data_IF_000607386343
#
_entry.id   IF_000607386343
#
_cell.length_a   1.000
_cell.length_b   1.000
_cell.length_c   1.000
_cell.angle_alpha   90.00
_cell.angle_beta   90.00
_cell.angle_gamma   90.00
#
_symmetry.space_group_name_H-M   'P 1'
#
loop_
_entity.id
_entity.type
_entity.pdbx_description
1 polymer ?
#
# COMPACT_ATOMS: atom_id res chain seq x y z
N UNK A 1 -9.33 32.21 -29.00
CA UNK A 1 -9.51 31.32 -28.08
C UNK A 1 -8.14 30.62 -27.77
N UNK A 2 -7.08 30.85 -26.74
CA UNK A 2 -6.49 30.24 -26.64
C UNK A 2 -6.27 29.30 -25.76
N UNK A 3 -6.04 28.02 -26.23
CA UNK A 3 -5.79 26.56 -25.83
C UNK A 3 -4.59 26.50 -24.93
N UNK A 4 -4.86 27.02 -23.89
CA UNK A 4 -3.98 26.61 -22.47
C UNK A 4 -3.21 25.27 -22.69
N UNK A 5 -2.22 25.49 -23.49
CA UNK A 5 -1.60 23.95 -23.47
C UNK A 5 -0.95 23.71 -21.79
N UNK A 6 -1.80 22.76 -21.31
CA UNK A 6 -1.35 22.39 -19.74
C UNK A 6 0.37 21.64 -19.93
N UNK A 7 1.52 22.65 -19.74
CA UNK A 7 2.76 22.21 -19.97
C UNK A 7 2.85 21.46 -18.85
N UNK A 8 3.13 20.04 -19.41
CA UNK A 8 3.24 18.64 -18.30
C UNK A 8 4.58 18.62 -18.13
N UNK A 9 4.52 18.97 -16.83
CA UNK A 9 5.84 18.37 -16.23
C UNK A 9 6.04 17.44 -16.39
N UNK A 10 8.06 17.24 -16.36
CA UNK A 10 8.19 15.85 -16.98
C UNK A 10 8.40 15.26 -15.68
N UNK A 11 8.00 13.77 -15.56
CA UNK A 11 8.55 13.19 -14.48
C UNK A 11 7.11 11.74 -14.61
N UNK A 12 6.98 11.02 -13.37
CA UNK A 12 6.30 9.66 -13.35
C UNK A 12 4.43 10.25 -13.18
N UNK A 13 4.11 9.48 -14.26
CA UNK A 13 2.73 9.23 -13.99
C UNK A 13 2.02 8.33 -12.61
N UNK A 14 0.82 8.72 -12.67
CA UNK A 14 0.33 8.15 -11.37
C UNK A 14 0.06 6.26 -12.02
N UNK A 15 -0.02 6.28 -13.25
CA UNK A 15 0.07 4.62 -13.79
C UNK A 15 1.75 4.20 -13.64
N UNK A 16 2.79 5.00 -14.04
CA UNK A 16 3.94 4.55 -14.00
C UNK A 16 4.08 4.14 -12.45
N UNK A 17 3.88 5.23 -11.36
CA UNK A 17 3.93 4.90 -10.15
C UNK A 17 3.76 3.42 -9.55
N UNK A 18 2.50 3.28 -9.77
CA UNK A 18 1.27 2.10 -9.79
C UNK A 18 1.77 0.62 -10.00
N UNK A 19 2.88 0.78 -11.55
CA UNK A 19 3.44 -0.02 -12.14
C UNK A 19 5.02 -0.58 -10.94
N UNK A 20 5.41 0.59 -10.78
CA UNK A 20 6.59 0.26 -9.63
C UNK A 20 6.35 -0.66 -9.11
N UNK A 21 5.44 -0.05 -7.88
CA UNK A 21 4.54 -0.47 -7.16
C UNK A 21 4.21 -1.91 -6.80
N UNK A 22 3.09 -2.16 -8.05
CA UNK A 22 2.89 -3.68 -8.17
C UNK A 22 4.56 -4.35 -8.67
N UNK A 23 5.79 -3.95 -9.20
CA UNK A 23 6.42 -4.89 -9.70
C UNK A 23 7.48 -5.09 -8.35
N UNK A 24 7.68 -4.29 -7.88
CA UNK A 24 8.43 -4.23 -6.56
C UNK A 24 7.53 -4.88 -5.13
N UNK A 25 6.25 -5.04 -5.49
CA UNK A 25 5.45 -5.61 -4.52
C UNK A 25 5.85 -7.29 -4.89
N UNK A 26 5.42 -7.48 -6.12
CA UNK A 26 5.57 -8.91 -6.49
C UNK A 26 7.36 -9.57 -6.19
N UNK A 27 8.05 -7.87 -6.23
CA UNK A 27 9.93 -8.64 -5.68
C UNK A 27 9.53 -9.34 -4.72
N UNK A 28 9.40 -8.00 -3.78
CA UNK A 28 8.57 -9.13 -2.04
C UNK A 28 8.62 -10.13 -1.40
N UNK A 29 7.24 -10.19 -2.01
CA UNK A 29 6.55 -11.47 -2.25
C UNK A 29 7.04 -12.54 -2.54
N UNK A 30 7.45 -12.65 -4.06
CA UNK A 30 8.28 -13.68 -4.23
C UNK A 30 9.28 -14.21 -3.09
N UNK A 31 10.06 -13.07 -2.41
CA UNK A 31 11.30 -13.44 -1.09
C UNK A 31 10.02 -14.28 0.10
N UNK A 32 9.14 -13.18 0.36
CA UNK A 32 8.37 -13.85 1.73
C UNK A 32 7.90 -14.92 1.42
N UNK A 33 6.93 -15.25 0.37
CA UNK A 33 6.60 -16.78 0.22
C UNK A 33 7.28 -17.53 -0.24
N UNK A 34 8.10 -17.62 -1.19
CA UNK A 34 8.72 -18.78 -2.18
C UNK A 34 10.21 -19.06 -1.64
N UNK A 35 10.55 -17.85 -0.96
CA UNK A 35 12.18 -18.15 -0.43
C UNK A 35 12.22 -18.11 0.42
N UNK A 36 11.49 -17.51 1.34
CA UNK A 36 11.39 -17.84 3.20
C UNK A 36 10.79 -19.40 3.49
N UNK A 37 10.18 -19.32 2.80
CA UNK A 37 9.55 -20.90 2.92
C UNK A 37 10.37 -22.03 2.27
N UNK A 38 11.91 -21.84 1.84
CA UNK A 38 12.62 -22.92 1.67
C UNK A 38 13.47 -22.93 2.94
N UNK A 39 13.20 -22.01 3.81
CA UNK A 39 14.04 -22.15 5.02
C UNK A 39 13.47 -23.00 6.22
N UNK A 40 12.04 -23.56 6.00
CA UNK A 40 11.47 -24.05 6.87
C UNK A 40 11.70 -25.31 6.76
N UNK A 41 12.31 -25.63 5.59
CA UNK A 41 12.28 -27.16 5.14
C UNK A 41 13.74 -27.53 4.97
N UNK A 42 14.74 -26.32 4.70
CA UNK A 42 15.78 -27.12 4.68
C UNK A 42 16.83 -26.64 6.20
N UNK A 43 17.53 -27.93 6.66
CA UNK A 43 18.41 -27.99 7.81
C UNK A 43 19.58 -26.93 7.86
N UNK A 44 19.82 -26.58 6.69
CA UNK A 44 20.69 -25.12 6.29
C UNK A 44 20.40 -24.38 5.33
N UNK A 45 19.93 -23.28 5.10
CA UNK A 45 20.03 -22.30 4.09
C UNK A 45 21.28 -21.73 4.49
N UNK A 46 21.39 -21.77 2.90
CA UNK A 46 23.00 -21.42 2.25
C UNK A 46 23.01 -19.41 1.97
N UNK A 47 24.09 -18.98 2.00
CA UNK A 47 24.03 -17.73 2.54
C UNK A 47 24.20 -16.70 1.40
N UNK A 48 23.77 -17.55 -0.03
CA UNK A 48 23.25 -16.75 -1.07
C UNK A 48 22.24 -16.37 -0.90
N UNK A 49 21.16 -17.60 -0.60
CA UNK A 49 20.01 -17.79 -0.68
C UNK A 49 19.26 -16.64 0.44
N UNK A 50 20.39 -16.31 1.36
CA UNK A 50 19.75 -15.41 2.58
C UNK A 50 19.98 -13.91 2.05
N UNK A 51 20.75 -13.76 1.35
CA UNK A 51 21.14 -12.54 0.70
C UNK A 51 20.60 -12.38 -0.53
N UNK A 52 19.96 -13.38 -1.30
CA UNK A 52 18.97 -12.92 -2.04
C UNK A 52 17.52 -12.03 -1.78
N UNK A 53 17.25 -12.81 -0.74
CA UNK A 53 15.76 -12.47 -0.20
C UNK A 53 16.01 -11.40 0.37
N UNK A 54 17.16 -11.14 1.46
CA UNK A 54 17.26 -9.55 1.73
C UNK A 54 17.27 -8.61 0.84
N UNK A 55 17.91 -9.03 -0.64
CA UNK A 55 17.58 -8.00 -1.56
C UNK A 55 16.34 -8.05 -2.60
N UNK A 56 15.63 -8.94 -2.34
CA UNK A 56 14.02 -8.89 -2.84
C UNK A 56 13.54 -7.87 -1.53
N UNK A 57 13.75 -8.66 -0.56
CA UNK A 57 12.51 -8.13 0.38
C UNK A 57 13.13 -6.55 0.90
N UNK A 58 14.30 -5.63 0.69
CA UNK A 58 14.66 -4.75 0.45
C UNK A 58 13.98 -3.42 -0.92
N UNK A 59 13.62 -4.29 -2.08
CA UNK A 59 13.38 -3.64 -2.86
C UNK A 59 11.81 -3.74 -3.02
N UNK A 60 11.21 -4.61 -2.59
CA UNK A 60 9.80 -4.82 -2.05
C UNK A 60 9.31 -3.89 -1.18
N UNK A 61 9.98 -3.04 -0.56
CA UNK A 61 9.40 -2.01 0.64
C UNK A 61 9.36 -0.75 -0.08
N UNK A 62 9.82 -1.07 -1.21
CA UNK A 62 9.32 0.61 -2.07
C UNK A 62 7.78 0.59 -2.28
N UNK A 63 7.44 -0.38 -1.95
CA UNK A 63 5.59 -0.60 -3.09
C UNK A 63 4.94 0.09 -1.87
N UNK A 64 4.48 -0.27 -0.46
CA UNK A 64 3.67 0.32 0.04
C UNK A 64 3.79 1.72 0.63
N UNK A 65 4.87 2.15 0.59
CA UNK A 65 4.46 3.82 0.42
C UNK A 65 4.06 4.98 -0.66
N UNK A 66 4.62 3.49 -2.16
CA UNK A 66 4.07 4.54 -3.15
C UNK A 66 2.48 3.59 -3.42
N UNK A 67 1.66 2.97 -2.56
CA UNK A 67 0.56 2.52 -2.45
C UNK A 67 -0.28 3.84 -1.63
N UNK A 68 0.48 3.84 -0.82
CA UNK A 68 -0.13 4.70 0.49
C UNK A 68 -0.32 6.18 -0.42
N UNK A 69 0.94 6.98 -0.86
CA UNK A 69 0.62 7.93 -1.92
C UNK A 69 -0.58 8.03 -2.86
N UNK A 70 -0.34 6.79 -3.65
CA UNK A 70 -1.51 6.72 -4.84
C UNK A 70 -3.02 6.52 -4.71
N UNK A 71 -2.92 6.21 -3.10
CA UNK A 71 -4.59 6.02 -2.00
C UNK A 71 -4.64 7.68 -1.84
N UNK A 72 -3.62 8.71 -1.44
CA UNK A 72 -3.95 9.42 -1.24
C UNK A 72 -4.76 10.36 -2.14
N UNK A 73 -3.71 10.30 -3.57
CA UNK A 73 -4.08 11.27 -4.64
C UNK A 73 -5.37 10.39 -5.48
N UNK A 74 -5.41 9.15 -5.24
CA UNK A 74 -7.18 8.73 -5.35
C UNK A 74 -8.32 9.28 -4.60
N UNK A 75 -7.83 9.20 -3.57
CA UNK A 75 -8.79 9.69 -2.53
C UNK A 75 -9.21 11.46 -2.77
N UNK A 76 -8.39 12.16 -2.85
CA UNK A 76 -8.15 13.60 -3.48
C UNK A 76 -9.49 13.42 -4.81
N UNK A 77 -9.48 12.34 -5.77
CA UNK A 77 -9.77 12.56 -7.27
C UNK A 77 -11.26 11.62 -7.75
N UNK A 78 -11.66 11.05 -6.18
CA UNK A 78 -12.88 10.42 -6.22
C UNK A 78 -14.42 11.24 -6.14
N UNK A 79 -14.71 10.72 -6.69
CA UNK A 79 -16.38 11.45 -6.83
C UNK A 79 -17.04 10.69 -5.51
N UNK A 80 -16.62 9.39 -5.40
CA UNK A 80 -17.36 8.38 -4.31
C UNK A 80 -16.61 7.93 -3.35
N UNK A 81 -16.54 8.26 -2.09
CA UNK A 81 -15.97 7.42 -1.32
C UNK A 81 -15.88 6.35 -0.43
N UNK A 82 -17.35 6.68 -0.22
CA UNK A 82 -18.40 5.38 -0.09
C UNK A 82 -18.02 3.92 -0.86
N UNK A 83 -17.61 4.23 -2.13
CA UNK A 83 -18.07 3.39 -2.96
C UNK A 83 -16.25 2.64 -3.19
N UNK A 84 -15.02 4.01 -2.98
CA UNK A 84 -13.77 3.64 -3.34
C UNK A 84 -13.44 2.76 -1.87
N UNK A 85 -14.25 3.19 -0.43
CA UNK A 85 -14.08 2.36 1.02
C UNK A 85 -14.17 0.95 0.69
N UNK A 86 -15.72 0.70 0.18
CA UNK A 86 -15.94 -0.33 0.28
C UNK A 86 -15.14 -1.77 -0.84
N UNK A 87 -14.56 -0.65 -2.28
CA UNK A 87 -13.83 -1.55 -3.25
C UNK A 87 -12.78 -2.22 -2.14
N UNK A 88 -12.13 -1.15 -1.09
CA UNK A 88 -10.81 -1.55 -0.34
C UNK A 88 -11.22 -2.73 0.09
N UNK A 89 -12.39 -2.66 0.98
CA UNK A 89 -12.96 -3.64 1.88
C UNK A 89 -13.08 -5.46 1.35
N UNK A 90 -14.09 -5.13 0.42
CA UNK A 90 -13.94 -6.38 -0.84
C UNK A 90 -12.84 -7.02 -0.80
N UNK A 91 -11.81 -6.61 -1.42
CA UNK A 91 -10.77 -6.63 -2.56
C UNK A 91 -9.69 -7.09 -1.17
N UNK A 92 -9.93 -6.90 -0.03
CA UNK A 92 -9.51 -7.52 1.68
C UNK A 92 -10.03 -8.61 1.70
N UNK A 93 -11.00 -8.90 1.67
CA UNK A 93 -11.92 -10.01 2.04
C UNK A 93 -11.59 -11.18 1.42
N UNK A 94 -11.72 -10.81 -0.20
CA UNK A 94 -11.03 -11.64 -1.25
C UNK A 94 -9.71 -12.27 -1.25
N UNK A 95 -8.83 -11.42 -0.81
CA UNK A 95 -7.11 -11.35 -0.62
C UNK A 95 -6.84 -12.15 0.26
N UNK A 96 -8.01 -12.43 1.59
CA UNK A 96 -7.31 -12.80 3.05
C UNK A 96 -6.85 -14.05 2.67
N UNK A 97 -7.82 -15.55 1.82
CA UNK A 97 -7.09 -16.72 1.30
C UNK A 97 -6.29 -16.95 1.02
N UNK A 98 -6.63 -16.01 -0.19
CA UNK A 98 -4.61 -16.06 -0.95
C UNK A 98 -3.50 -15.62 -0.38
N UNK A 99 -3.44 -14.59 0.40
CA UNK A 99 -2.85 -13.88 1.73
C UNK A 99 -2.33 -15.08 2.91
N UNK A 100 -2.92 -15.75 3.28
CA UNK A 100 -2.71 -16.70 4.39
C UNK A 100 -2.35 -17.71 3.43
N UNK A 101 -2.52 -18.57 2.68
CA UNK A 101 -2.08 -19.29 1.71
C UNK A 101 -0.73 -18.88 1.14
N UNK A 102 -0.28 -17.90 0.72
CA UNK A 102 0.99 -17.43 0.73
C UNK A 102 2.05 -17.42 1.63
N UNK A 103 1.56 -16.74 2.93
CA UNK A 103 2.93 -16.34 3.74
C UNK A 103 2.82 -17.12 4.71
N UNK A 104 1.48 -18.23 5.17
CA UNK A 104 1.31 -18.98 6.89
C UNK A 104 0.77 -20.41 5.97
N UNK A 105 0.45 -20.75 5.01
CA UNK A 105 0.52 -22.64 4.48
C UNK A 105 -1.02 -22.83 4.66
N UNK A 106 -1.81 -21.67 5.06
CA UNK A 106 -3.34 -22.28 5.92
C UNK A 106 -4.25 -21.29 5.31
N UNK A 107 -5.25 -21.99 5.12
CA UNK A 107 -6.09 -21.17 4.63
C UNK A 107 -7.10 -20.00 5.16
N UNK A 108 -6.72 -20.21 6.55
CA UNK A 108 -7.26 -18.95 7.74
C UNK A 108 -6.26 -18.80 8.83
N UNK A 109 -5.99 -17.65 8.54
CA UNK A 109 -4.65 -17.66 9.66
C UNK A 109 -5.40 -16.11 10.79
N UNK A 110 -6.06 -16.11 11.64
CA UNK A 110 -6.24 -14.96 12.09
C UNK A 110 -5.83 -13.83 13.28
N UNK A 111 -4.12 -14.01 12.47
CA UNK A 111 -3.46 -13.29 13.57
C UNK A 111 -2.64 -12.31 12.65
N UNK A 112 -2.87 -11.88 11.47
CA UNK A 112 -2.50 -10.81 10.13
C UNK A 112 -3.22 -10.88 9.51
N UNK A 113 -3.91 -9.83 9.11
CA UNK A 113 -4.29 -9.83 8.01
C UNK A 113 -4.13 -8.65 6.55
N UNK A 114 -4.76 -8.53 5.81
CA UNK A 114 -3.58 -8.40 4.20
C UNK A 114 -3.66 -6.78 4.08
N UNK A 115 -2.74 -6.18 3.86
CA UNK A 115 -2.52 -4.97 3.64
C UNK A 115 -4.01 -3.96 2.83
N UNK A 116 -5.23 -4.48 2.42
CA UNK A 116 -6.04 -4.02 2.10
C UNK A 116 -6.96 -3.60 3.04
N UNK A 117 -6.77 -4.11 4.08
CA UNK A 117 -7.53 -3.61 5.48
C UNK A 117 -6.65 -2.31 6.09
N UNK A 118 -5.40 -2.10 6.12
CA UNK A 118 -5.37 -0.62 6.39
C UNK A 118 -5.67 0.26 5.44
N UNK A 119 -5.58 0.17 3.89
CA UNK A 119 -5.44 0.65 2.95
C UNK A 119 -6.98 1.29 3.39
N UNK A 120 -7.91 0.13 3.56
CA UNK A 120 -9.73 0.70 3.67
C UNK A 120 -9.76 1.55 5.12
N UNK A 121 -9.00 1.48 6.07
CA UNK A 121 -9.28 1.86 7.19
C UNK A 121 -8.45 3.54 7.07
N UNK A 122 -7.12 3.58 6.43
CA UNK A 122 -6.64 4.86 6.01
C UNK A 122 -7.71 5.34 5.26
N UNK A 123 -8.38 5.08 4.17
CA UNK A 123 -8.91 6.21 3.04
C UNK A 123 -10.26 6.49 4.41
N UNK A 124 -10.95 5.79 5.11
CA UNK A 124 -11.87 5.68 6.30
C UNK A 124 -11.48 7.48 6.97
N UNK A 125 -10.13 6.94 7.71
CA UNK A 125 -10.16 8.04 8.17
C UNK A 125 -9.75 9.04 7.65
N UNK A 126 -9.15 9.52 6.40
CA UNK A 126 -9.38 10.51 5.73
C UNK A 126 -10.13 11.22 5.22
N UNK A 127 -11.53 10.04 5.02
CA UNK A 127 -13.26 11.01 4.74
C UNK A 127 -13.36 11.29 6.35
N UNK A 128 -13.13 11.05 7.34
CA UNK A 128 -13.43 11.15 8.70
C UNK A 128 -12.75 13.07 8.66
N UNK A 129 -11.85 12.92 8.71
CA UNK A 129 -10.77 14.56 8.60
C UNK A 129 -11.37 15.11 7.54
N UNK A 130 -11.73 15.09 6.35
CA UNK A 130 -12.33 15.85 5.29
C UNK A 130 -13.79 16.28 5.77
N UNK A 131 -14.61 15.33 6.38
CA UNK A 131 -16.18 15.47 6.88
C UNK A 131 -16.28 16.70 7.98
N UNK A 132 -14.64 16.95 8.83
CA UNK A 132 -14.43 17.75 9.91
C UNK A 132 -13.39 18.83 9.68
N UNK A 133 -13.31 18.83 8.44
CA UNK A 133 -12.27 19.85 8.07
C UNK A 133 -12.31 20.98 8.32
N UNK A 134 -13.54 21.41 8.29
CA UNK A 134 -14.08 22.87 8.22
C UNK A 134 -15.17 23.35 9.99
N UNK A 135 -15.46 22.20 10.73
CA UNK A 135 -15.78 22.40 11.73
C UNK A 135 -15.10 22.80 13.16
N UNK A 136 -15.54 24.24 13.72
CA UNK A 136 -14.82 24.85 14.97
C UNK A 136 -15.15 23.54 16.35
N UNK A 137 -14.19 23.97 17.06
CA UNK A 137 -14.21 23.62 18.81
C UNK A 137 -14.61 21.81 19.05
N UNK A 138 -15.45 21.11 19.24
CA UNK A 138 -15.73 19.94 19.50
C UNK A 138 -15.26 18.93 18.91
N UNK A 139 -16.35 19.64 17.14
CA UNK A 139 -16.40 18.47 16.29
C UNK A 139 -15.50 18.71 14.97
N UNK A 140 -14.22 19.68 15.53
CA UNK A 140 -12.81 19.51 15.00
C UNK A 140 -11.84 18.06 15.66
N UNK A 141 -12.33 18.01 17.02
CA UNK A 141 -11.95 16.44 17.70
C UNK A 141 -12.19 15.19 17.23
N UNK A 142 -13.64 15.47 16.46
CA UNK A 142 -14.25 14.04 16.13
C UNK A 142 -13.21 13.31 14.83
N UNK A 143 -13.19 14.30 14.19
CA UNK A 143 -12.40 13.85 12.85
C UNK A 143 -11.08 12.96 13.36
N UNK A 144 -10.60 13.87 14.16
CA UNK A 144 -8.67 13.39 14.79
C UNK A 144 -9.07 12.31 15.45
N UNK A 145 -10.09 12.38 16.57
CA UNK A 145 -10.25 10.85 17.37
C UNK A 145 -10.65 9.77 16.21
N UNK A 146 -11.47 10.13 15.14
CA UNK A 146 -11.95 8.88 14.39
C UNK A 146 -10.90 8.38 13.52
N UNK A 147 -9.92 9.39 13.20
CA UNK A 147 -8.67 8.82 12.43
C UNK A 147 -8.01 7.97 13.28
N UNK A 148 -7.62 8.42 14.21
CA UNK A 148 -6.86 7.55 15.71
C UNK A 148 -7.67 6.58 15.78
N UNK A 149 -8.82 6.58 16.17
CA UNK A 149 -9.57 4.92 15.92
C UNK A 149 -9.32 4.15 14.90
N UNK A 150 -9.37 4.75 13.99
CA UNK A 150 -9.15 3.46 12.85
C UNK A 150 -7.53 3.37 12.33
N UNK A 151 -6.59 3.78 13.25
CA UNK A 151 -5.18 3.38 13.41
C UNK A 151 -5.25 2.64 14.49
N UNK A 152 -5.71 2.34 15.93
CA UNK A 152 -5.84 1.54 17.19
C UNK A 152 -6.63 0.24 15.93
N UNK A 153 -7.78 0.49 15.50
CA UNK A 153 -8.54 -0.97 15.28
C UNK A 153 -7.36 -1.57 14.28
N UNK A 154 -6.66 -0.87 13.07
CA UNK A 154 -5.46 -1.62 12.27
C UNK A 154 -4.67 -2.16 13.13
N UNK A 155 -4.07 -1.52 14.42
CA UNK A 155 -3.27 -2.35 14.93
C UNK A 155 -3.93 -3.19 15.72
N UNK A 156 -4.99 -3.38 16.48
CA UNK A 156 -5.63 -4.00 17.02
C UNK A 156 -6.23 -5.93 16.42
N UNK A 157 -6.49 -5.19 15.19
CA UNK A 157 -6.68 -6.57 13.96
C UNK A 157 -5.58 -6.96 13.41
N UNK A 158 -3.78 -6.74 13.66
CA UNK A 158 -3.10 -7.40 13.52
C UNK A 158 -3.02 -6.85 11.48
N UNK A 159 -3.41 -6.16 11.02
CA UNK A 159 -3.56 -5.39 9.57
C UNK A 159 -1.66 -5.20 9.03
N UNK A 160 -1.49 -5.46 7.80
CA UNK A 160 -0.23 -5.36 7.51
C UNK A 160 -0.05 -4.17 7.50
N UNK A 161 1.10 -3.52 8.14
CA UNK A 161 1.26 -2.31 8.63
C UNK A 161 0.69 -1.75 9.77
N UNK A 162 -0.56 -2.00 10.19
CA UNK A 162 -1.15 -1.87 11.43
C UNK A 162 -1.28 -0.29 11.46
N UNK A 163 -1.21 0.25 12.42
CA UNK A 163 -1.55 1.57 13.24
C UNK A 163 -0.14 3.07 12.52
N UNK A 164 0.83 1.89 11.76
CA UNK A 164 1.55 3.19 11.25
C UNK A 164 1.18 3.46 9.59
N UNK A 165 0.63 2.32 9.39
CA UNK A 165 -0.01 2.72 8.09
C UNK A 165 -0.95 3.91 7.83
N UNK A 166 -1.99 3.33 8.51
CA UNK A 166 -2.82 4.19 8.57
C UNK A 166 -2.35 5.79 9.34
N UNK A 167 -1.10 5.90 10.04
CA UNK A 167 -0.61 7.15 10.09
C UNK A 167 0.14 7.56 9.34
N UNK A 168 0.99 6.92 8.46
CA UNK A 168 1.50 7.01 6.90
C UNK A 168 0.47 7.94 6.08
N UNK A 169 -0.65 7.15 6.05
CA UNK A 169 -1.55 7.52 4.73
C UNK A 169 -2.32 9.00 5.23
N UNK A 170 -2.77 9.11 6.73
CA UNK A 170 -3.22 9.92 6.83
C UNK A 170 -2.09 11.46 7.06
N UNK A 171 -0.61 11.26 7.56
CA UNK A 171 0.55 11.83 7.14
C UNK A 171 0.51 12.70 5.76
N UNK A 172 0.30 11.63 4.91
CA UNK A 172 0.54 11.82 3.35
C UNK A 172 -0.69 13.24 3.02
N UNK A 173 -1.78 12.65 3.61
CA UNK A 173 -3.35 13.24 3.24
C UNK A 173 -3.33 14.47 4.30
N UNK A 174 -2.69 15.00 5.50
CA UNK A 174 -2.87 16.08 5.87
C UNK A 174 -1.79 17.10 5.16
N UNK A 175 -0.58 16.71 4.47
CA UNK A 175 0.75 17.43 3.88
C UNK A 175 0.29 17.34 2.26
N UNK A 176 -0.88 17.02 1.84
CA UNK A 176 -1.22 17.18 0.48
C UNK A 176 -0.06 18.21 -0.69
N UNK A 177 -0.83 19.74 0.24
CA UNK A 177 -0.83 20.38 -0.22
C UNK A 177 0.97 21.24 -0.75
N UNK A 178 1.92 20.42 0.02
CA UNK A 178 2.94 20.74 -0.13
C UNK A 178 4.10 19.41 -0.04
N UNK A 179 4.07 18.71 -1.71
CA UNK A 179 5.10 17.69 -2.34
C UNK A 179 6.44 17.62 -1.08
N UNK A 180 6.78 18.57 -0.60
CA UNK A 180 8.19 18.78 -0.52
C UNK A 180 7.76 18.25 0.94
N UNK A 181 7.11 18.66 1.88
CA UNK A 181 6.92 17.98 3.00
C UNK A 181 6.22 16.70 3.16
N UNK A 182 5.21 16.56 2.14
CA UNK A 182 4.75 14.91 2.20
C UNK A 182 6.05 13.76 1.92
N UNK A 183 6.61 14.72 1.20
CA UNK A 183 7.71 13.53 1.13
C UNK A 183 8.79 13.00 2.11
N UNK A 184 9.38 14.07 2.85
CA UNK A 184 9.89 14.13 4.12
C UNK A 184 9.41 13.29 5.37
N UNK A 185 8.07 13.83 5.60
CA UNK A 185 7.15 13.48 6.55
C UNK A 185 6.81 11.61 6.33
N UNK A 186 6.93 11.24 5.22
CA UNK A 186 6.38 10.13 4.92
C UNK A 186 7.81 9.39 4.85
N UNK A 187 8.57 10.09 4.54
CA UNK A 187 10.43 8.85 4.83
C UNK A 187 10.27 8.86 6.01
N UNK A 188 10.32 10.16 6.71
CA UNK A 188 10.72 10.11 8.16
C UNK A 188 10.02 8.74 8.92
N UNK A 189 8.60 9.40 8.66
CA UNK A 189 7.65 7.88 9.36
C UNK A 189 8.37 6.23 9.32
N UNK A 190 8.68 6.17 8.43
CA UNK A 190 9.31 5.19 7.32
C UNK A 190 10.95 4.66 7.62
N UNK A 191 11.70 5.45 8.41
CA UNK A 191 12.86 5.30 8.58
C UNK A 191 13.01 3.54 8.95
N UNK A 192 12.23 3.32 9.80
CA UNK A 192 12.55 1.94 10.39
C UNK A 192 12.89 0.39 9.19
N UNK A 193 12.41 0.84 8.37
CA UNK A 193 12.13 0.01 7.28
C UNK A 193 13.28 0.04 5.65
N UNK A 194 14.03 0.67 6.44
CA UNK A 194 15.36 0.95 6.40
C UNK A 194 15.70 1.73 4.69
N UNK A 195 14.70 0.80 3.35
CA UNK A 195 14.47 1.20 2.40
C UNK A 195 13.35 1.82 1.56
N UNK A 196 12.32 1.54 2.33
CA UNK A 196 11.17 2.59 2.35
C UNK A 196 11.07 3.70 1.89
N UNK A 197 11.77 4.70 2.82
CA UNK A 197 12.16 5.96 2.74
C UNK A 197 12.53 6.63 0.90
N UNK A 198 13.60 5.77 0.48
CA UNK A 198 13.60 5.53 -0.76
C UNK A 198 12.42 6.02 -2.25
N UNK A 199 11.51 5.27 -1.64
CA UNK A 199 10.05 5.46 -2.59
C UNK A 199 9.81 6.37 -2.39
N UNK A 200 10.15 7.78 -1.77
CA UNK A 200 9.38 9.69 -2.00
C UNK A 200 10.30 9.88 -2.86
N UNK A 201 12.02 9.21 -3.31
CA UNK A 201 12.49 9.91 -3.95
C UNK A 201 11.58 9.63 -6.07
N UNK A 202 10.66 8.27 -5.99
CA UNK A 202 9.75 8.25 -7.13
C UNK A 202 8.46 9.46 -6.94
N UNK A 203 7.98 9.47 -5.78
CA UNK A 203 6.47 10.38 -5.64
C UNK A 203 7.01 11.81 -5.46
N UNK A 204 8.03 12.36 -4.97
CA UNK A 204 8.98 13.68 -5.66
C UNK A 204 8.70 13.78 -7.22
N UNK A 205 9.21 12.48 -7.98
CA UNK A 205 9.31 13.00 -9.33
C UNK A 205 7.73 12.69 -10.01
N UNK A 206 6.92 12.48 -9.37
CA UNK A 206 5.42 12.27 -9.75
C UNK A 206 5.09 14.32 -10.32
N UNK A 207 4.56 13.94 -11.56
CA UNK A 207 3.96 15.30 -12.55
C UNK A 207 2.73 15.19 -12.35
N UNK A 208 2.00 14.68 -11.28
CA UNK A 208 0.58 15.69 -10.63
C UNK A 208 -0.69 14.87 -12.29
N UNK A 209 -0.40 13.63 -12.50
CA UNK A 209 -0.87 13.12 -14.12
C UNK A 209 -1.08 11.52 -13.88
N UNK A 210 -2.78 11.14 -14.00
CA UNK A 210 -3.16 10.06 -13.85
C UNK A 210 -2.15 9.17 -14.75
N UNK A 211 -1.72 9.93 -16.24
CA UNK A 211 -1.19 8.66 -16.96
C UNK A 211 -2.25 8.30 -17.84
N UNK A 212 -1.75 7.57 -18.73
CA UNK A 212 -2.66 6.71 -19.66
C UNK A 212 -2.98 5.37 -19.15
N UNK A 213 -4.21 4.87 -18.75
CA UNK A 213 -4.68 3.76 -18.07
C UNK A 213 -6.04 3.80 -18.79
N UNK A 214 -6.28 2.37 -19.57
CA UNK A 214 -7.79 1.72 -19.62
C UNK A 214 -8.67 1.65 -18.44
N UNK A 215 -9.64 1.38 -19.37
CA UNK A 215 -10.64 1.56 -17.82
C UNK A 215 -10.79 0.13 -17.29
N UNK A 216 -10.47 -0.87 -17.99
CA UNK A 216 -10.22 -2.44 -17.40
C UNK A 216 -8.91 -2.44 -16.51
N UNK A 217 -7.86 -1.93 -16.34
CA UNK A 217 -7.00 -1.87 -16.16
C UNK A 217 -6.77 -1.37 -14.64
N UNK A 218 -7.95 -0.41 -13.84
CA UNK A 218 -8.69 -0.40 -12.79
C UNK A 218 -8.45 -1.92 -11.95
N UNK A 219 -9.20 -2.44 -12.66
CA UNK A 219 -9.58 -3.58 -11.91
C UNK A 219 -8.65 -4.82 -11.97
N UNK A 220 -7.89 -4.94 -12.93
CA UNK A 220 -6.49 -5.42 -13.63
C UNK A 220 -5.41 -5.16 -11.64
N UNK A 221 -5.50 -3.97 -12.08
CA UNK A 221 -4.43 -3.09 -10.46
C UNK A 221 -5.10 -3.64 -9.18
N UNK A 222 -6.50 -3.74 -8.58
CA UNK A 222 -7.39 -4.29 -7.85
C UNK A 222 -6.78 -6.16 -7.82
N UNK A 223 -7.02 -6.73 -8.35
CA UNK A 223 -6.69 -7.74 -8.34
C UNK A 223 -5.94 -8.43 -9.02
N UNK A 224 -4.95 -7.45 -9.42
CA UNK A 224 -3.52 -8.29 -9.21
C UNK A 224 -2.57 -8.27 -7.30
N UNK A 225 -3.68 -8.28 -6.97
CA UNK A 225 -2.88 -8.72 -5.21
C UNK A 225 -3.53 -10.00 -5.12
N UNK A 226 -4.03 -10.15 -4.79
CA UNK A 226 -5.01 -11.83 -4.95
C UNK A 226 -4.70 -12.42 -5.68
N UNK A 227 -4.29 -12.19 -7.59
CA UNK A 227 -4.30 -13.10 -7.87
C UNK A 227 -2.73 -13.45 -8.24
N UNK A 228 -1.58 -12.36 -7.89
CA UNK A 228 -0.37 -12.49 -7.36
C UNK A 228 -0.01 -13.40 -6.37
N UNK A 229 -0.75 -13.52 -5.14
CA UNK A 229 -0.78 -14.18 -3.99
C UNK A 229 -0.92 -15.73 -4.07
N UNK A 230 -2.34 -15.68 -5.03
CA UNK A 230 -2.88 -16.95 -5.52
C UNK A 230 -1.74 -17.90 -6.00
N UNK A 231 -1.17 -17.30 -6.99
CA UNK A 231 -0.05 -18.10 -7.89
C UNK A 231 1.14 -18.40 -7.04
N UNK A 232 2.12 -17.23 -6.49
CA UNK A 232 2.92 -17.54 -5.20
C UNK A 232 2.78 -18.51 -4.26
N UNK A 233 1.80 -19.02 -3.57
CA UNK A 233 1.10 -20.16 -3.02
C UNK A 233 1.07 -21.30 -3.55
N UNK A 234 0.33 -21.48 -5.35
CA UNK A 234 0.37 -22.47 -5.48
C UNK A 234 2.15 -23.05 -5.85
N UNK A 235 3.15 -21.64 -6.71
CA UNK A 235 4.63 -21.77 -6.81
C UNK A 235 5.27 -22.69 -5.71
N UNK A 236 5.04 -22.21 -4.41
CA UNK A 236 5.54 -22.77 -2.89
C UNK A 236 5.03 -23.45 -2.68
N UNK A 237 3.56 -24.24 -2.74
CA UNK A 237 3.30 -25.91 -2.88
C UNK A 237 4.50 -26.75 -3.56
N UNK A 238 4.38 -26.20 -4.80
CA UNK A 238 5.27 -27.09 -5.88
C UNK A 238 6.62 -27.34 -5.70
N UNK A 239 6.80 -26.27 -4.72
CA UNK A 239 8.41 -26.33 -4.74
C UNK A 239 8.66 -26.95 -3.17
N UNK A 240 7.99 -26.93 -2.29
CA UNK A 240 7.93 -27.88 -1.10
C UNK A 240 7.45 -29.45 -1.26
N UNK A 241 6.67 -29.92 -2.39
CA UNK A 241 6.15 -31.31 -2.58
C UNK A 241 7.22 -32.02 -3.25
#
# INVERSE_FOLDING_TARGET
>A
METLQTQTRPGLSGTALKLAACITMLIDHIGASCIEATYEVADRTPPQILQLDLVLRFIGRLAFPIFCFLLVEGFLHTHDVKKYIGRLFLFGLLSEVPFDLAFFKTPFHWGDQNVYWTLGLGVLAMAMLQKFEDADGNAAWTGRLAALACAVVAQLAGTDYGAIGVALIVALYLTRNDRKKQCIIGAVLLLFEITAPLAFVLVWRYNGQRGRCPQWAKWAFYGFYPVHLTLLALVTNLLLA
#
